data_IF_353025344240
#
_entry.id   IF_353025344240
#
_cell.length_a   1.000
_cell.length_b   1.000
_cell.length_c   1.000
_cell.angle_alpha   90.00
_cell.angle_beta   90.00
_cell.angle_gamma   90.00
#
_symmetry.space_group_name_H-M   'P 1'
#
loop_
_entity.id
_entity.type
_entity.pdbx_description
1 polymer ?
#
# COMPACT_ATOMS: atom_id res chain seq x y z
N UNK A 1 -5.21 -14.06 -34.27
CA UNK A 1 -5.80 -14.26 -33.21
C UNK A 1 -4.46 -15.32 -32.46
N UNK A 2 -3.64 -15.99 -33.63
CA UNK A 2 -2.21 -16.72 -33.21
C UNK A 2 -0.72 -15.92 -32.78
N UNK A 3 -0.87 -14.88 -32.74
CA UNK A 3 0.10 -13.92 -32.73
C UNK A 3 -0.23 -12.86 -31.52
N UNK A 4 -1.61 -12.90 -31.43
CA UNK A 4 -1.53 -11.67 -29.98
C UNK A 4 -1.79 -13.28 -28.70
N UNK A 5 -2.09 -14.24 -29.12
CA UNK A 5 -1.71 -14.90 -27.57
C UNK A 5 -0.70 -15.82 -27.74
N UNK A 6 0.56 -15.86 -28.64
CA UNK A 6 1.89 -16.10 -28.59
C UNK A 6 2.64 -15.12 -27.71
N UNK A 7 1.81 -13.61 -27.97
CA UNK A 7 2.38 -12.05 -27.26
C UNK A 7 2.08 -12.13 -25.79
N UNK A 8 1.30 -12.76 -26.18
CA UNK A 8 0.46 -13.03 -24.46
C UNK A 8 0.88 -13.73 -23.10
N UNK A 9 1.56 -15.01 -24.44
CA UNK A 9 2.06 -16.32 -23.51
C UNK A 9 3.19 -16.08 -23.08
N UNK A 10 4.25 -15.03 -23.99
CA UNK A 10 5.48 -14.69 -23.98
C UNK A 10 5.62 -14.04 -23.09
N UNK A 11 5.32 -12.99 -22.78
CA UNK A 11 4.88 -11.36 -21.88
C UNK A 11 4.48 -12.37 -20.22
N UNK A 12 3.44 -13.18 -20.31
CA UNK A 12 3.08 -14.04 -19.02
C UNK A 12 4.17 -14.39 -18.65
N UNK A 13 5.41 -15.37 -19.22
CA UNK A 13 5.73 -16.27 -18.73
C UNK A 13 7.13 -15.59 -18.50
N UNK A 14 7.33 -14.23 -19.17
CA UNK A 14 8.58 -13.55 -18.56
C UNK A 14 8.11 -12.00 -17.34
N UNK A 15 6.94 -12.10 -16.86
CA UNK A 15 6.55 -11.90 -15.97
C UNK A 15 6.59 -12.54 -14.97
N UNK A 16 6.12 -13.60 -15.10
CA UNK A 16 6.36 -15.05 -13.96
C UNK A 16 8.21 -15.13 -13.74
N UNK A 17 9.01 -15.24 -14.83
CA UNK A 17 10.55 -15.25 -14.90
C UNK A 17 11.23 -14.06 -13.45
N UNK A 18 10.50 -12.88 -14.03
CA UNK A 18 11.16 -11.54 -13.60
C UNK A 18 10.47 -11.68 -12.27
N UNK A 19 9.07 -12.31 -11.73
CA UNK A 19 8.73 -12.27 -10.16
C UNK A 19 9.91 -12.60 -9.59
N UNK A 20 10.13 -14.66 -9.61
CA UNK A 20 11.31 -15.56 -9.48
C UNK A 20 12.18 -14.61 -9.21
N UNK A 21 12.75 -14.00 -10.07
CA UNK A 21 14.31 -13.80 -9.87
C UNK A 21 14.14 -12.46 -8.49
N UNK A 22 13.33 -11.54 -8.95
CA UNK A 22 13.25 -10.36 -7.89
C UNK A 22 13.40 -10.97 -6.79
N UNK A 23 12.34 -11.66 -6.24
CA UNK A 23 12.24 -12.67 -4.91
C UNK A 23 13.42 -12.98 -4.34
N UNK A 24 13.94 -14.06 -5.57
CA UNK A 24 15.45 -14.64 -4.97
C UNK A 24 16.63 -13.41 -4.79
N UNK A 25 16.96 -12.74 -5.68
CA UNK A 25 17.64 -11.47 -5.26
C UNK A 25 17.55 -11.04 -3.72
N UNK A 26 16.05 -10.42 -3.50
CA UNK A 26 15.77 -10.12 -2.40
C UNK A 26 15.95 -10.57 -1.11
N UNK A 27 15.72 -11.92 -1.58
CA UNK A 27 16.03 -13.35 -0.44
C UNK A 27 17.61 -13.09 0.13
N UNK A 28 18.24 -13.29 -0.69
CA UNK A 28 19.97 -12.99 -0.94
C UNK A 28 20.37 -11.94 0.23
N UNK A 29 19.81 -10.91 0.36
CA UNK A 29 20.16 -9.62 1.03
C UNK A 29 19.77 -10.03 2.80
N UNK A 30 18.61 -11.02 2.96
CA UNK A 30 18.22 -11.50 3.47
C UNK A 30 19.36 -12.68 4.44
N UNK A 31 19.24 -13.24 4.05
CA UNK A 31 20.26 -14.11 4.07
C UNK A 31 21.51 -13.70 4.72
N UNK A 32 22.16 -12.78 4.03
CA UNK A 32 23.46 -12.04 4.11
C UNK A 32 23.15 -11.71 5.43
N UNK A 33 22.17 -10.66 6.10
CA UNK A 33 21.69 -9.82 7.53
C UNK A 33 21.80 -11.11 8.19
N UNK A 34 21.48 -12.37 8.41
CA UNK A 34 20.93 -13.04 8.54
C UNK A 34 22.83 -13.98 9.27
N UNK A 35 23.40 -13.92 8.39
CA UNK A 35 24.92 -14.30 8.36
C UNK A 35 26.30 -13.56 8.93
N UNK A 36 25.41 -12.13 8.94
CA UNK A 36 26.02 -10.40 9.14
C UNK A 36 26.07 -10.91 10.75
N UNK A 37 24.53 -11.56 11.65
CA UNK A 37 24.47 -10.69 12.73
C UNK A 37 24.82 -11.72 13.78
N UNK A 38 25.52 -11.12 14.81
CA UNK A 38 26.19 -12.04 15.99
C UNK A 38 25.22 -12.46 16.63
N UNK A 39 25.23 -14.05 17.03
CA UNK A 39 24.61 -14.87 17.96
C UNK A 39 24.62 -14.65 18.56
N UNK A 40 23.57 -13.87 19.50
CA UNK A 40 23.69 -13.84 20.84
C UNK A 40 23.55 -14.97 21.61
N UNK A 41 23.96 -15.06 22.44
CA UNK A 41 24.26 -16.51 23.94
C UNK A 41 23.48 -15.98 24.74
N UNK A 42 22.12 -16.51 25.06
CA UNK A 42 21.77 -15.50 26.45
C UNK A 42 21.67 -17.00 27.47
N UNK A 43 22.48 -16.15 29.10
CA UNK A 43 22.38 -17.19 29.71
C UNK A 43 21.52 -16.65 30.58
N UNK A 44 19.91 -17.92 30.28
CA UNK A 44 18.93 -17.95 31.18
C UNK A 44 18.94 -17.76 32.99
N UNK A 45 20.11 -18.14 33.52
CA UNK A 45 20.14 -18.28 35.03
C UNK A 45 20.87 -17.02 35.23
N UNK A 46 21.04 -15.82 34.49
CA UNK A 46 21.22 -14.97 35.61
C UNK A 46 20.01 -13.56 35.78
N UNK A 47 20.26 -13.58 37.10
CA UNK A 47 19.19 -12.99 38.03
C UNK A 47 18.90 -11.64 37.44
N UNK A 48 19.34 -10.83 36.87
CA UNK A 48 19.50 -9.57 36.42
C UNK A 48 19.26 -9.61 34.65
N UNK A 49 18.86 -10.33 34.16
CA UNK A 49 18.16 -10.66 32.66
C UNK A 49 18.71 -9.73 31.84
N UNK A 50 20.14 -9.65 30.99
CA UNK A 50 19.74 -9.03 29.98
C UNK A 50 19.11 -8.32 28.61
N UNK A 51 17.92 -7.45 29.00
CA UNK A 51 17.41 -7.05 27.90
C UNK A 51 18.40 -6.20 27.24
N UNK A 52 19.62 -6.53 26.47
CA UNK A 52 19.90 -5.90 25.73
C UNK A 52 19.50 -5.80 24.11
N UNK A 53 18.93 -7.09 23.70
CA UNK A 53 18.52 -6.73 22.43
C UNK A 53 17.21 -7.55 22.19
N UNK A 54 16.16 -6.77 21.18
CA UNK A 54 15.17 -7.35 21.00
C UNK A 54 15.15 -8.46 20.13
N UNK A 55 14.94 -9.80 19.36
CA UNK A 55 14.14 -10.12 18.48
C UNK A 55 13.92 -10.22 17.49
N UNK A 56 13.14 -8.65 17.77
CA UNK A 56 12.04 -8.07 16.78
C UNK A 56 12.11 -8.11 15.55
N UNK A 57 11.62 -9.07 14.17
CA UNK A 57 11.61 -8.90 12.77
C UNK A 57 12.39 -9.51 12.50
N UNK A 58 13.14 -10.67 12.93
CA UNK A 58 14.16 -11.76 11.79
C UNK A 58 13.50 -12.85 11.10
N UNK A 59 11.62 -13.40 11.47
CA UNK A 59 11.13 -14.41 10.96
C UNK A 59 10.07 -14.24 9.67
N UNK A 60 9.83 -13.22 9.38
CA UNK A 60 8.96 -13.15 8.02
C UNK A 60 9.02 -11.91 7.50
N UNK A 61 10.07 -12.09 6.57
CA UNK A 61 9.69 -11.30 5.24
C UNK A 61 8.78 -11.53 4.19
N UNK A 62 7.10 -10.83 4.29
CA UNK A 62 5.78 -11.43 3.41
C UNK A 62 6.40 -11.53 2.10
N UNK A 63 7.49 -10.50 1.45
CA UNK A 63 7.62 -10.98 0.00
C UNK A 63 8.11 -12.36 -0.28
N UNK A 64 9.52 -12.36 0.79
CA UNK A 64 10.02 -13.70 0.77
C UNK A 64 9.37 -15.14 1.03
N UNK A 65 8.40 -14.67 1.86
CA UNK A 65 7.76 -15.81 2.32
C UNK A 65 5.98 -15.95 1.77
N UNK A 66 6.17 -16.24 0.38
CA UNK A 66 4.81 -16.20 -0.34
C UNK A 66 4.53 -17.92 -0.19
N UNK A 67 2.83 -18.25 0.17
CA UNK A 67 2.60 -19.43 0.10
C UNK A 67 1.30 -19.39 -0.86
N UNK A 68 1.47 -20.48 -1.73
CA UNK A 68 0.16 -20.88 -2.42
C UNK A 68 -0.82 -21.33 -1.04
N UNK A 69 -1.51 -20.13 -0.97
CA UNK A 69 -3.41 -20.76 0.01
C UNK A 69 -3.48 -21.90 -0.85
N UNK A 70 -3.90 -22.65 -0.04
CA UNK A 70 -4.61 -24.10 -0.49
C UNK A 70 -6.01 -23.07 -0.72
N UNK A 71 -6.40 -23.07 -1.49
CA UNK A 71 -8.36 -22.78 -2.13
C UNK A 71 -8.72 -24.38 -3.06
N UNK A 72 -10.01 -24.01 -2.67
CA UNK A 72 -10.75 -25.24 -2.87
C UNK A 72 -11.37 -24.55 -4.30
N UNK A 73 -11.43 -24.84 -5.25
CA UNK A 73 -11.57 -24.29 -6.89
C UNK A 73 -13.13 -24.86 -6.51
N UNK A 74 -13.97 -24.48 -6.94
CA UNK A 74 -15.63 -24.67 -7.01
C UNK A 74 -15.81 -25.64 -7.96
N UNK A 75 -15.85 -26.58 -8.17
CA UNK A 75 -16.40 -27.22 -9.71
C UNK A 75 -17.34 -27.16 -10.42
N UNK A 76 -17.89 -26.12 -9.54
CA UNK A 76 -18.83 -24.81 -10.72
C UNK A 76 -18.76 -23.63 -10.23
N UNK A 77 -18.06 -22.60 -11.05
CA UNK A 77 -17.79 -20.87 -10.43
C UNK A 77 -18.87 -20.08 -10.88
N UNK A 78 -19.63 -20.05 -10.11
CA UNK A 78 -21.10 -19.51 -10.30
C UNK A 78 -20.96 -18.43 -9.77
N UNK A 79 -21.17 -16.80 -10.09
CA UNK A 79 -21.25 -15.59 -9.78
C UNK A 79 -22.45 -14.44 -9.98
N UNK A 80 -23.15 -14.36 -9.43
CA UNK A 80 -24.68 -13.06 -9.64
C UNK A 80 -24.24 -12.15 -9.29
N UNK A 81 -23.94 -11.09 -10.41
CA UNK A 81 -23.66 -9.70 -10.29
C UNK A 81 -25.53 -9.63 -9.98
N UNK A 82 -25.17 -8.91 -8.51
CA UNK A 82 -26.17 -7.95 -7.97
C UNK A 82 -26.75 -6.25 -8.11
N UNK A 83 -26.82 -6.45 -9.38
CA UNK A 83 -27.16 -4.98 -9.23
C UNK A 83 -28.23 -3.93 -8.36
N UNK A 84 -28.12 -3.54 -7.66
CA UNK A 84 -28.99 -2.21 -6.54
C UNK A 84 -28.91 -1.20 -6.69
N UNK A 85 -28.67 -0.76 -8.21
CA UNK A 85 -28.54 0.58 -8.68
C UNK A 85 -29.79 1.05 -8.67
N UNK A 86 -30.12 1.75 -7.01
CA UNK A 86 -31.47 2.59 -7.28
C UNK A 86 -30.90 4.33 -7.28
N UNK A 87 -31.13 4.74 -8.50
CA UNK A 87 -30.80 5.95 -8.89
C UNK A 87 -31.11 7.12 -8.07
N UNK A 88 -30.58 8.13 -7.13
CA UNK A 88 -30.24 8.75 -6.08
C UNK A 88 -31.50 9.76 -6.14
N UNK A 89 -32.69 10.45 -6.17
CA UNK A 89 -33.50 10.67 -6.69
C UNK A 89 -33.04 12.41 -6.33
N UNK A 90 -32.27 12.82 -5.30
CA UNK A 90 -31.77 13.97 -5.09
C UNK A 90 -30.50 14.95 -5.60
N UNK A 91 -29.87 14.46 -6.70
CA UNK A 91 -28.81 15.23 -7.70
C UNK A 91 -29.87 16.19 -8.60
N UNK A 92 -30.34 17.07 -7.51
CA UNK A 92 -30.84 18.43 -8.42
C UNK A 92 -29.15 19.09 -8.67
N UNK A 93 -29.76 18.94 -9.52
CA UNK A 93 -27.88 19.89 -10.69
C UNK A 93 -28.79 21.51 -10.55
N UNK A 94 -28.54 21.87 -9.22
CA UNK A 94 -28.87 23.61 -8.73
C UNK A 94 -27.37 23.99 -9.44
N UNK A 95 -27.89 25.10 -10.95
CA UNK A 95 -26.54 25.46 -11.17
C UNK A 95 -26.21 26.40 -10.10
N UNK A 96 -25.05 26.25 -9.46
CA UNK A 96 -24.31 27.42 -8.85
C UNK A 96 -24.02 29.02 -9.25
N UNK A 97 -24.70 30.10 -8.79
CA UNK A 97 -25.09 31.36 -9.52
C UNK A 97 -23.96 31.48 -8.44
N UNK A 98 -23.07 32.12 -9.91
CA UNK A 98 -21.28 32.25 -9.50
C UNK A 98 -21.60 33.68 -9.40
N UNK A 99 -21.87 34.41 -8.24
CA UNK A 99 -22.09 35.84 -7.90
C UNK A 99 -20.20 35.97 -7.91
N UNK A 100 -20.06 36.96 -9.12
CA UNK A 100 -18.57 37.84 -9.21
C UNK A 100 -18.80 38.95 -8.78
N UNK A 101 -18.19 39.23 -7.76
CA UNK A 101 -17.50 40.44 -7.45
C UNK A 101 -16.63 41.15 -8.23
N UNK A 102 -16.72 41.65 -8.89
CA UNK A 102 -15.64 42.88 -9.69
C UNK A 102 -15.67 44.13 -9.13
N UNK A 103 -14.97 43.87 -7.63
CA UNK A 103 -14.78 45.57 -6.77
C UNK A 103 -13.16 45.12 -6.58
N UNK A 104 -12.57 46.31 -6.36
CA UNK A 104 -11.54 46.29 -5.20
C UNK A 104 -12.15 46.75 -3.96
N UNK A 105 -12.06 45.90 -3.13
CA UNK A 105 -12.44 45.63 -1.47
C UNK A 105 -11.82 46.59 -0.95
N UNK A 106 -11.51 47.97 -1.01
CA UNK A 106 -10.61 48.68 -0.02
C UNK A 106 -10.78 48.76 1.33
N UNK A 107 -11.25 47.93 1.53
CA UNK A 107 -10.74 47.29 3.34
C UNK A 107 -9.56 47.37 3.63
N UNK A 108 -9.35 48.86 4.25
CA UNK A 108 -7.81 49.46 4.72
C UNK A 108 -8.05 48.25 5.88
N UNK A 109 -6.76 46.84 6.08
CA UNK A 109 -5.98 46.20 6.42
C UNK A 109 -5.66 47.19 7.55
N UNK A 110 -5.52 48.30 7.63
CA UNK A 110 -4.45 49.69 8.56
C UNK A 110 -5.31 48.92 9.88
N UNK A 111 -4.37 49.52 10.93
CA UNK A 111 -4.85 49.54 12.11
C UNK A 111 -5.74 50.95 12.01
N UNK A 112 -6.20 50.61 13.29
CA UNK A 112 -7.52 51.92 13.21
C UNK A 112 -6.44 53.05 13.86
N UNK A 113 -6.34 54.35 12.93
CA UNK A 113 -5.61 55.51 13.38
C UNK A 113 -6.36 55.96 14.66
N UNK A 114 -5.87 55.66 15.96
CA UNK A 114 -5.86 56.10 16.87
C UNK A 114 -5.88 58.26 16.82
N UNK A 115 -7.17 58.72 16.63
CA UNK A 115 -6.83 60.05 16.95
C UNK A 115 -6.48 60.38 18.19
N UNK A 116 -5.66 60.86 18.61
CA UNK A 116 -5.18 61.18 20.24
C UNK A 116 -5.55 62.52 20.11
N UNK A 117 -6.32 62.97 20.74
CA UNK A 117 -7.09 64.21 21.35
C UNK A 117 -5.69 65.23 21.72
#
# INVERSE_FOLDING_TARGET
MKKRQLITGFTLGLMVLLSILFQSIHSYEHISKQLSEKKCHHNYNDVNGEITHQHHDDDSCFVCHFSFGSYITPENFTFQFFSNHQEIPYFFGFSESIISFSGSLYTLRGPPSAIVS
#
